data_IF_894502746416
#
_entry.id   IF_894502746416
#
_cell.length_a   1.000
_cell.length_b   1.000
_cell.length_c   1.000
_cell.angle_alpha   90.00
_cell.angle_beta   90.00
_cell.angle_gamma   90.00
#
_symmetry.space_group_name_H-M   'P 1'
#
loop_
_entity.id
_entity.type
_entity.pdbx_description
1 polymer ?
#
# COMPACT_ATOMS: atom_id res chain seq x y z
N UNK A 1 29.45 -25.23 52.22
CA UNK A 1 29.48 -24.06 51.39
C UNK A 1 28.81 -24.02 49.74
N UNK A 2 29.05 -25.42 48.81
CA UNK A 2 29.24 -25.08 47.31
C UNK A 2 27.72 -25.17 46.75
N UNK A 3 26.71 -25.70 47.51
CA UNK A 3 25.46 -25.89 47.34
C UNK A 3 24.51 -24.82 46.62
N UNK A 4 24.97 -23.81 46.71
CA UNK A 4 24.26 -22.56 46.83
C UNK A 4 24.80 -21.68 45.16
N UNK A 5 25.55 -22.37 44.85
CA UNK A 5 26.47 -21.49 43.61
C UNK A 5 25.98 -22.30 42.58
N UNK A 6 25.68 -23.37 42.02
CA UNK A 6 24.86 -24.52 41.15
C UNK A 6 23.75 -24.15 41.09
N UNK A 7 22.82 -23.51 41.92
CA UNK A 7 21.44 -23.00 41.76
C UNK A 7 21.34 -22.42 41.02
N UNK A 8 22.19 -20.95 41.82
CA UNK A 8 22.01 -19.43 41.08
C UNK A 8 22.94 -19.77 39.72
N UNK A 9 23.54 -20.33 39.23
CA UNK A 9 23.60 -20.46 37.83
C UNK A 9 22.90 -21.36 37.00
N UNK A 10 22.23 -22.30 37.55
CA UNK A 10 20.74 -23.35 36.78
C UNK A 10 19.54 -21.89 36.39
N UNK A 11 19.23 -20.95 37.41
CA UNK A 11 18.34 -19.98 37.56
C UNK A 11 18.60 -18.97 36.54
N UNK A 12 20.12 -18.07 36.50
CA UNK A 12 20.84 -17.76 35.16
C UNK A 12 20.61 -17.66 34.17
N UNK A 13 20.58 -19.13 33.70
CA UNK A 13 20.82 -19.99 32.84
C UNK A 13 19.42 -20.20 32.01
N UNK A 14 18.50 -20.75 33.15
CA UNK A 14 16.96 -20.64 32.24
C UNK A 14 16.54 -19.28 31.99
N UNK A 15 16.67 -17.98 33.08
CA UNK A 15 16.18 -16.91 32.91
C UNK A 15 17.12 -16.05 31.28
N UNK A 16 18.19 -16.63 30.94
CA UNK A 16 19.21 -16.48 29.61
C UNK A 16 18.10 -17.30 28.36
N UNK A 17 17.99 -18.14 28.39
CA UNK A 17 16.85 -19.28 27.47
C UNK A 17 15.83 -18.72 27.31
N UNK A 18 15.10 -18.19 28.90
CA UNK A 18 13.76 -17.42 27.85
C UNK A 18 13.95 -16.00 27.33
N UNK A 19 14.77 -15.25 27.53
CA UNK A 19 15.35 -14.10 27.24
C UNK A 19 15.47 -14.25 26.00
N UNK A 20 16.52 -15.15 25.22
CA UNK A 20 16.54 -15.71 23.94
C UNK A 20 15.54 -16.04 23.29
N UNK A 21 14.43 -16.54 23.92
CA UNK A 21 13.33 -17.10 23.37
C UNK A 21 12.63 -15.94 23.10
N UNK A 22 12.46 -15.12 23.83
CA UNK A 22 11.58 -13.49 23.92
C UNK A 22 12.05 -12.80 22.67
N UNK A 23 13.62 -12.78 22.54
CA UNK A 23 14.45 -11.55 21.71
C UNK A 23 13.98 -12.74 20.23
N UNK A 24 14.18 -13.80 19.80
CA UNK A 24 13.48 -14.39 18.90
C UNK A 24 11.99 -14.13 18.56
N UNK A 25 11.36 -14.03 19.37
CA UNK A 25 9.85 -13.63 18.76
C UNK A 25 9.60 -12.38 18.65
N UNK A 26 10.58 -11.18 19.27
CA UNK A 26 10.51 -10.22 18.96
C UNK A 26 10.94 -9.72 17.82
N UNK A 27 12.24 -10.60 17.16
CA UNK A 27 13.03 -10.44 15.50
C UNK A 27 11.53 -10.92 14.76
N UNK A 28 11.83 -12.05 15.06
CA UNK A 28 10.36 -12.65 13.81
C UNK A 28 9.26 -11.72 13.93
N UNK A 29 8.80 -11.14 14.67
CA UNK A 29 7.33 -10.45 14.68
C UNK A 29 7.95 -8.75 14.06
N UNK A 30 8.91 -8.26 14.13
CA UNK A 30 9.46 -7.32 13.49
C UNK A 30 9.86 -6.89 11.63
N UNK A 31 10.25 -8.26 11.88
CA UNK A 31 10.30 -8.90 10.50
C UNK A 31 9.09 -9.31 9.59
N UNK A 32 7.94 -9.43 10.46
CA UNK A 32 6.79 -9.70 9.77
C UNK A 32 6.24 -8.53 9.36
N UNK A 33 6.24 -7.70 10.14
CA UNK A 33 5.74 -5.89 10.15
C UNK A 33 6.99 -5.14 9.24
N UNK A 34 8.26 -5.30 8.78
CA UNK A 34 8.93 -4.28 8.20
C UNK A 34 8.32 -5.02 6.86
N UNK A 35 8.12 -6.15 6.47
CA UNK A 35 7.78 -6.76 4.43
C UNK A 35 6.22 -6.31 4.74
N UNK A 36 5.07 -6.11 5.86
CA UNK A 36 4.14 -5.20 5.28
C UNK A 36 4.02 -3.78 5.46
N UNK A 37 5.32 -3.04 5.69
CA UNK A 37 5.44 -1.59 5.91
C UNK A 37 6.32 -1.61 4.20
N UNK A 38 7.08 -2.53 3.98
CA UNK A 38 7.58 -2.39 2.80
C UNK A 38 6.94 -2.05 1.59
N UNK A 39 5.89 -2.96 1.75
CA UNK A 39 4.40 -3.36 0.61
C UNK A 39 3.43 -2.11 0.78
N UNK A 40 3.42 -1.46 2.09
CA UNK A 40 2.63 -0.16 2.31
C UNK A 40 3.79 0.89 1.49
N UNK A 41 4.31 1.00 1.79
CA UNK A 41 5.11 2.25 1.05
C UNK A 41 5.22 1.93 -0.60
N UNK A 42 5.17 0.81 -0.94
CA UNK A 42 5.31 0.70 -2.75
C UNK A 42 3.82 1.20 -2.76
N UNK A 43 2.86 0.50 -2.34
CA UNK A 43 1.40 0.54 -2.49
C UNK A 43 1.36 2.26 -2.39
N UNK A 44 1.75 3.00 -1.53
CA UNK A 44 1.93 4.45 -1.26
C UNK A 44 2.46 5.14 -2.49
N UNK A 45 3.65 4.64 -2.92
CA UNK A 45 4.30 5.53 -4.05
C UNK A 45 3.41 5.41 -5.42
N UNK A 46 2.76 3.83 -5.78
CA UNK A 46 2.26 3.60 -6.47
C UNK A 46 0.83 4.59 -6.52
N UNK A 47 -0.07 4.74 -5.49
CA UNK A 47 -0.82 6.24 -5.29
C UNK A 47 -0.96 7.32 -5.61
N UNK A 48 0.33 7.99 -5.69
CA UNK A 48 0.95 8.89 -5.81
C UNK A 48 1.23 9.71 -7.16
N UNK A 49 1.40 8.09 -8.07
CA UNK A 49 1.68 8.09 -9.16
C UNK A 49 0.37 7.92 -9.64
N UNK A 50 -0.65 7.79 -9.78
CA UNK A 50 -2.25 7.48 -10.15
C UNK A 50 -2.66 8.87 -9.83
N UNK A 51 -2.23 9.30 -8.50
CA UNK A 51 -3.25 10.38 -8.26
C UNK A 51 -2.41 11.56 -9.12
N UNK A 52 -1.00 11.60 -9.90
CA UNK A 52 0.00 12.41 -10.51
C UNK A 52 -1.16 12.54 -12.23
N UNK A 53 -1.14 11.08 -12.69
CA UNK A 53 -1.86 10.62 -13.83
C UNK A 53 -2.90 10.98 -13.40
N UNK A 54 -3.93 10.96 -12.81
CA UNK A 54 -5.66 11.32 -12.40
C UNK A 54 -5.39 13.09 -12.94
N UNK A 55 -4.35 13.55 -11.91
CA UNK A 55 -4.17 15.61 -12.55
C UNK A 55 -3.77 15.40 -13.58
N UNK A 56 -3.13 14.82 -14.41
CA UNK A 56 -2.35 15.05 -16.08
C UNK A 56 -3.61 14.81 -16.48
N UNK A 57 -4.66 14.00 -16.32
CA UNK A 57 -6.08 13.51 -17.08
C UNK A 57 -7.05 14.63 -17.03
N UNK A 58 -7.03 15.24 -15.76
CA UNK A 58 -8.20 16.27 -15.75
C UNK A 58 -7.35 17.83 -16.03
N UNK A 59 -6.47 17.52 -16.33
CA UNK A 59 -6.04 19.19 -17.24
C UNK A 59 -5.49 18.95 -18.51
N UNK A 60 -6.09 17.78 -19.12
CA UNK A 60 -6.02 16.88 -20.44
C UNK A 60 -4.72 16.93 -21.12
N UNK A 61 -3.33 16.71 -20.26
CA UNK A 61 -2.39 16.00 -20.65
C UNK A 61 -2.66 14.82 -20.67
N UNK A 62 -1.59 13.74 -21.43
CA UNK A 62 -1.75 12.46 -21.22
C UNK A 62 -1.29 11.85 -19.70
N UNK A 63 -1.63 10.85 -19.81
CA UNK A 63 -1.20 9.78 -18.76
C UNK A 63 -0.06 8.76 -18.91
N UNK A 64 0.78 8.49 -18.12
CA UNK A 64 2.19 8.31 -18.09
C UNK A 64 1.89 6.65 -19.23
N UNK A 65 2.39 6.10 -19.60
CA UNK A 65 2.42 5.13 -20.72
C UNK A 65 1.86 3.89 -19.69
N UNK A 66 2.85 3.50 -18.51
CA UNK A 66 2.50 2.76 -17.47
C UNK A 66 1.18 2.35 -16.81
N UNK A 67 0.63 3.29 -17.08
CA UNK A 67 -1.02 2.89 -16.53
C UNK A 67 -2.06 3.01 -17.35
N UNK A 68 -3.21 1.98 -16.61
CA UNK A 68 -4.21 1.56 -17.85
C UNK A 68 -5.48 2.49 -17.14
N UNK A 69 -6.13 2.93 -18.24
CA UNK A 69 -7.46 3.66 -18.33
C UNK A 69 -8.15 2.65 -18.40
N UNK A 70 -9.25 2.51 -18.01
CA UNK A 70 -10.39 2.30 -18.62
C UNK A 70 -11.50 3.34 -17.91
N UNK A 71 -12.54 3.63 -18.90
CA UNK A 71 -13.84 3.97 -18.82
C UNK A 71 -14.74 3.28 -18.40
N UNK A 72 -15.40 3.48 -16.94
CA UNK A 72 -16.55 2.60 -15.90
C UNK A 72 -17.67 3.44 -16.66
N UNK A 73 -18.96 2.24 -17.10
CA UNK A 73 -20.17 2.73 -17.57
C UNK A 73 -20.79 3.54 -16.30
N UNK A 74 -21.58 4.65 -16.43
CA UNK A 74 -21.98 5.20 -15.47
C UNK A 74 -23.26 3.94 -15.18
N UNK A 75 -23.97 4.04 -13.46
CA UNK A 75 -23.90 4.85 -12.72
C UNK A 75 -23.54 4.69 -11.17
N UNK A 76 -22.00 5.52 -11.50
CA UNK A 76 -21.64 5.70 -10.41
C UNK A 76 -22.10 7.65 -9.95
N UNK A 77 -22.20 8.19 -9.13
CA UNK A 77 -23.05 9.11 -8.80
C UNK A 77 -23.77 10.06 -9.06
N UNK A 78 -24.70 10.52 -8.98
CA UNK A 78 -25.43 11.38 -10.60
C UNK A 78 -24.94 12.80 -10.55
N UNK A 79 -23.72 12.96 -9.86
CA UNK A 79 -22.73 14.66 -10.13
C UNK A 79 -21.73 14.21 -10.28
N UNK A 80 -21.18 13.23 -11.76
CA UNK A 80 -20.20 14.01 -12.94
C UNK A 80 -20.81 15.34 -13.23
N UNK A 81 -20.10 16.15 -13.61
CA UNK A 81 -20.23 17.29 -14.08
C UNK A 81 -20.58 16.85 -15.59
N UNK A 82 -21.63 17.89 -16.37
CA UNK A 82 -21.86 18.12 -17.24
C UNK A 82 -20.25 17.37 -17.88
N UNK A 83 -20.33 16.68 -19.51
CA UNK A 83 -18.78 16.21 -20.23
C UNK A 83 -18.13 15.46 -19.29
N UNK A 84 -18.20 15.02 -18.30
CA UNK A 84 -17.17 14.69 -17.78
C UNK A 84 -17.66 12.98 -17.21
N UNK A 85 -16.51 12.09 -16.99
CA UNK A 85 -17.05 10.33 -17.56
C UNK A 85 -16.40 10.22 -16.05
N UNK A 86 -16.51 9.17 -15.33
CA UNK A 86 -15.66 8.06 -14.32
C UNK A 86 -14.52 7.30 -15.05
N UNK A 87 -13.27 7.37 -15.04
CA UNK A 87 -12.51 6.49 -15.37
C UNK A 87 -11.85 5.49 -14.06
N UNK A 88 -11.06 4.77 -14.03
CA UNK A 88 -10.61 3.64 -13.80
C UNK A 88 -8.88 3.96 -13.76
N UNK A 89 -8.59 4.27 -12.74
CA UNK A 89 -6.59 4.58 -13.29
C UNK A 89 -6.30 3.11 -12.56
N UNK A 90 -5.64 2.39 -13.31
CA UNK A 90 -5.02 0.76 -12.44
C UNK A 90 -3.19 0.99 -12.81
N UNK A 91 -2.37 0.50 -12.30
CA UNK A 91 -1.12 0.37 -11.87
C UNK A 91 -0.62 -0.46 -10.73
N UNK A 92 -0.21 -2.17 -11.52
CA UNK A 92 -0.26 -3.38 -10.75
C UNK A 92 -1.48 -3.51 -10.08
N UNK A 93 -1.38 -3.62 -8.15
CA UNK A 93 -2.07 -4.08 -7.68
C UNK A 93 -3.40 -2.82 -7.59
N UNK A 94 -2.87 -1.95 -7.56
CA UNK A 94 -3.76 -0.38 -7.02
C UNK A 94 -4.32 -0.17 -7.84
N UNK A 95 -5.15 0.25 -7.74
CA UNK A 95 -6.65 0.88 -8.31
C UNK A 95 -6.90 2.37 -8.24
N UNK A 96 -7.49 3.53 -8.57
CA UNK A 96 -7.88 5.12 -8.55
C UNK A 96 -9.02 4.99 -9.35
N UNK A 97 -10.09 5.51 -8.82
CA UNK A 97 -11.41 5.86 -9.64
C UNK A 97 -11.55 6.93 -8.76
N UNK A 98 -12.25 7.77 -10.13
CA UNK A 98 -12.21 9.53 -10.37
C UNK A 98 -12.80 10.14 -11.60
N UNK A 99 -12.86 10.94 -12.00
CA UNK A 99 -13.93 11.70 -12.75
C UNK A 99 -12.90 12.39 -13.52
N UNK A 100 -12.73 12.23 -14.87
CA UNK A 100 -12.08 12.92 -15.76
C UNK A 100 -12.51 13.57 -17.20
N UNK A 101 -12.72 14.89 -17.72
CA UNK A 101 -12.73 15.32 -18.72
C UNK A 101 -13.41 14.43 -19.54
N UNK A 102 -14.20 14.73 -20.55
CA UNK A 102 -14.80 13.40 -21.48
C UNK A 102 -13.90 13.73 -22.68
N UNK A 103 -12.91 13.25 -22.95
CA UNK A 103 -12.52 13.31 -24.65
C UNK A 103 -13.50 14.25 -25.72
N UNK A 104 -13.61 15.29 -26.25
CA UNK A 104 -15.03 15.41 -26.64
C UNK A 104 -14.47 14.74 -28.09
N UNK A 105 -14.12 13.31 -28.50
CA UNK A 105 -13.98 12.79 -29.21
C UNK A 105 -15.82 11.93 -29.78
N UNK A 106 -16.32 12.46 -29.53
CA UNK A 106 -17.85 12.18 -29.53
C UNK A 106 -18.91 12.86 -29.99
N UNK A 107 -18.37 13.53 -30.44
CA UNK A 107 -19.47 14.19 -30.92
C UNK A 107 -20.61 13.24 -32.72
N UNK A 108 -21.06 13.01 -32.89
CA UNK A 108 -21.99 12.83 -33.90
C UNK A 108 -21.62 13.78 -34.88
#
# INVERSE_FOLDING_TARGET
MVKRRGIFLAEAMVGLVLLAGLFAMVTAAVFAQRRAADRFDADRETLIHLQRAMLALQSHQSAPADIHIRELPTPMPKTAPADWHWAELSRGHVTLIGVVPGSGKGAP
#
